data_IF_878289074014
#
_entry.id   IF_878289074014
#
_cell.length_a   1.000
_cell.length_b   1.000
_cell.length_c   1.000
_cell.angle_alpha   90.00
_cell.angle_beta   90.00
_cell.angle_gamma   90.00
#
_symmetry.space_group_name_H-M   'P 1'
#
loop_
_entity.id
_entity.type
_entity.pdbx_description
1 polymer ?
#
# COMPACT_ATOMS: atom_id res chain seq x y z
N UNK A 1 -24.01 -7.74 16.18
CA UNK A 1 -22.91 -6.68 15.29
C UNK A 1 -21.61 -7.29 14.77
N UNK A 2 -21.43 -7.40 13.50
CA UNK A 2 -20.66 -7.61 12.95
C UNK A 2 -19.43 -6.85 12.77
N UNK A 3 -18.00 -7.73 13.45
CA UNK A 3 -16.81 -6.90 13.49
C UNK A 3 -15.91 -7.21 12.44
N UNK A 4 -15.09 -7.16 11.58
CA UNK A 4 -14.51 -7.89 10.90
C UNK A 4 -13.34 -7.02 10.30
N UNK A 5 -12.04 -7.34 10.00
CA UNK A 5 -10.97 -6.85 9.44
C UNK A 5 -10.40 -6.76 7.93
N UNK A 6 -11.56 -7.15 7.34
CA UNK A 6 -12.12 -7.38 5.90
C UNK A 6 -12.28 -6.25 5.41
N UNK A 7 -11.93 -5.89 4.06
CA UNK A 7 -12.80 -4.94 3.56
C UNK A 7 -14.29 -4.94 2.93
N UNK A 8 -14.77 -6.33 2.70
CA UNK A 8 -15.85 -6.50 2.33
C UNK A 8 -16.82 -7.59 3.73
N UNK A 9 -17.77 -8.46 3.30
CA UNK A 9 -18.73 -9.20 4.24
C UNK A 9 -19.01 -9.84 2.71
N UNK A 10 -19.34 -11.12 2.70
CA UNK A 10 -19.90 -11.94 1.72
C UNK A 10 -21.38 -11.93 1.66
N UNK A 11 -22.47 -11.25 0.30
CA UNK A 11 -23.44 -11.35 0.67
C UNK A 11 -24.15 -10.12 1.00
N UNK A 12 -23.10 -9.13 1.48
CA UNK A 12 -24.03 -8.00 2.20
C UNK A 12 -23.10 -6.77 1.47
N UNK A 13 -24.35 -5.77 1.48
CA UNK A 13 -23.67 -4.18 0.81
C UNK A 13 -23.09 -3.49 2.35
N UNK A 14 -22.19 -2.81 2.12
CA UNK A 14 -21.55 -1.96 2.85
C UNK A 14 -22.28 -0.55 2.59
N UNK A 15 -23.15 0.26 3.36
CA UNK A 15 -23.51 1.53 2.99
C UNK A 15 -22.98 2.61 3.33
N UNK A 16 -22.23 2.85 4.46
CA UNK A 16 -21.21 3.76 4.92
C UNK A 16 -19.77 3.26 5.50
N UNK A 17 -18.82 3.95 5.66
CA UNK A 17 -17.59 3.38 6.91
C UNK A 17 -17.18 4.69 7.32
N UNK A 18 -17.43 4.52 8.75
CA UNK A 18 -17.62 5.34 10.04
C UNK A 18 -15.76 4.81 10.82
N UNK A 19 -15.30 5.98 11.65
CA UNK A 19 -13.83 5.82 12.46
C UNK A 19 -12.94 6.57 11.41
N UNK A 20 -12.82 6.73 10.57
CA UNK A 20 -11.77 6.94 9.22
C UNK A 20 -11.47 8.48 9.16
N UNK A 21 -10.37 8.40 9.62
CA UNK A 21 -9.82 9.92 9.55
C UNK A 21 -9.26 10.26 7.82
N UNK A 22 -10.57 10.47 7.61
CA UNK A 22 -10.68 10.68 5.85
C UNK A 22 -9.32 11.48 5.13
N UNK A 23 -8.78 12.63 5.65
CA UNK A 23 -7.85 13.32 4.66
C UNK A 23 -6.23 12.37 5.34
N UNK A 24 -6.38 11.83 6.31
CA UNK A 24 -5.29 10.91 6.95
C UNK A 24 -4.99 9.39 6.10
N UNK A 25 -6.20 9.39 5.70
CA UNK A 25 -6.20 7.58 5.51
C UNK A 25 -6.31 7.80 3.92
N UNK A 26 -6.67 8.60 3.04
CA UNK A 26 -6.86 8.96 1.98
C UNK A 26 -5.29 9.35 1.52
N UNK A 27 -4.13 10.22 2.27
CA UNK A 27 -3.25 10.69 2.53
C UNK A 27 -1.95 9.04 2.33
N UNK A 28 -2.30 8.42 3.17
CA UNK A 28 -1.85 7.33 3.65
C UNK A 28 -1.80 6.33 2.43
N UNK A 29 -3.03 6.26 1.98
CA UNK A 29 -3.28 4.90 0.57
C UNK A 29 -2.36 5.63 -0.48
N UNK A 30 -2.52 7.36 -0.92
CA UNK A 30 -2.30 7.86 -2.06
C UNK A 30 -0.65 7.42 -1.95
N UNK A 31 0.11 7.85 -1.07
CA UNK A 31 1.76 7.45 -0.75
C UNK A 31 1.99 6.02 -0.72
N UNK A 32 1.15 5.29 -0.21
CA UNK A 32 1.54 3.34 -0.75
C UNK A 32 1.62 3.15 -2.05
N UNK A 33 0.88 4.00 -2.85
CA UNK A 33 0.30 3.76 -4.30
C UNK A 33 1.25 4.37 -5.22
N UNK A 34 1.97 5.34 -4.71
CA UNK A 34 2.89 5.97 -5.26
C UNK A 34 4.51 5.50 -4.69
N UNK A 35 4.57 4.76 -3.93
CA UNK A 35 5.96 3.94 -3.08
C UNK A 35 5.99 2.83 -3.96
N UNK A 36 5.10 2.40 -3.71
CA UNK A 36 4.34 0.54 -5.16
C UNK A 36 4.91 1.03 -6.44
N UNK A 37 4.05 2.23 -7.20
CA UNK A 37 4.72 2.53 -8.37
C UNK A 37 5.86 2.73 -9.01
N UNK A 38 6.60 3.60 -8.05
CA UNK A 38 7.89 3.64 -7.75
C UNK A 38 9.25 2.38 -7.71
N UNK A 39 8.49 1.51 -7.46
CA UNK A 39 9.33 0.20 -7.32
C UNK A 39 9.15 -0.66 -8.34
N UNK A 40 7.82 -0.38 -8.82
CA UNK A 40 7.42 -1.32 -9.95
C UNK A 40 8.53 -0.78 -11.00
N UNK A 41 8.31 0.70 -11.47
CA UNK A 41 9.16 1.25 -12.65
C UNK A 41 10.52 0.93 -12.57
N UNK A 42 11.18 0.79 -11.23
CA UNK A 42 12.85 0.71 -11.17
C UNK A 42 13.11 -0.46 -11.83
N UNK A 43 12.10 -1.59 -11.36
CA UNK A 43 11.93 -3.01 -11.74
C UNK A 43 11.72 -3.17 -13.04
N UNK A 44 10.80 -2.94 -13.92
CA UNK A 44 10.72 -2.94 -15.14
C UNK A 44 11.71 -2.03 -15.65
N UNK A 45 12.42 -1.05 -15.28
CA UNK A 45 13.51 -0.72 -15.99
C UNK A 45 14.55 -1.64 -16.00
N UNK A 46 14.81 -2.33 -15.07
CA UNK A 46 15.97 -3.34 -15.12
C UNK A 46 15.22 -4.76 -16.17
N UNK A 47 14.13 -4.89 -16.45
CA UNK A 47 13.56 -5.78 -17.17
C UNK A 47 13.08 -7.00 -16.59
N UNK A 48 13.36 -6.78 -15.43
CA UNK A 48 12.33 -7.82 -14.05
C UNK A 48 10.95 -7.93 -14.69
N UNK A 49 10.81 -9.55 -14.42
CA UNK A 49 9.64 -9.76 -14.46
C UNK A 49 8.52 -9.99 -13.70
N UNK A 50 9.15 -10.33 -12.52
CA UNK A 50 8.55 -9.85 -10.83
C UNK A 50 8.78 -9.24 -10.00
N UNK A 51 8.39 -9.03 -8.76
CA UNK A 51 9.35 -8.43 -7.53
C UNK A 51 8.90 -9.45 -6.62
N UNK A 52 9.80 -9.66 -5.57
CA UNK A 52 9.54 -11.04 -4.32
C UNK A 52 9.80 -10.36 -3.53
N UNK A 53 9.48 -10.73 -2.42
CA UNK A 53 9.74 -10.03 -0.47
C UNK A 53 9.37 -8.70 -0.50
N UNK A 54 8.27 -8.18 -1.27
CA UNK A 54 7.80 -7.17 -1.55
C UNK A 54 7.33 -6.72 0.01
N UNK A 55 7.72 -6.04 0.54
CA UNK A 55 7.65 -4.85 2.09
C UNK A 55 7.11 -3.45 1.98
N UNK A 56 6.27 -2.93 2.83
CA UNK A 56 5.99 -1.84 2.97
C UNK A 56 6.12 -1.54 4.72
N UNK A 57 6.97 -0.14 4.43
CA UNK A 57 7.31 0.05 5.76
C UNK A 57 6.92 1.92 5.93
N UNK A 58 6.58 1.88 6.92
CA UNK A 58 5.91 3.27 7.51
C UNK A 58 7.32 3.98 8.44
N UNK A 59 7.43 5.29 8.42
CA UNK A 59 8.42 6.06 9.56
C UNK A 59 8.02 7.63 9.86
N UNK A 60 8.53 8.13 10.37
CA UNK A 60 8.54 9.61 11.04
C UNK A 60 9.14 10.08 10.93
N UNK A 61 9.83 10.89 10.10
CA UNK A 61 11.16 11.84 10.50
C UNK A 61 11.01 12.89 11.63
N UNK A 62 10.32 12.34 12.55
CA UNK A 62 10.11 13.92 13.62
C UNK A 62 9.46 14.87 13.55
N UNK A 63 8.91 15.60 12.26
CA UNK A 63 8.69 16.57 11.80
C UNK A 63 7.34 16.77 11.51
N UNK A 64 6.29 15.79 11.99
CA UNK A 64 4.94 15.33 11.47
C UNK A 64 5.25 15.22 9.99
N UNK A 65 5.46 14.49 8.98
CA UNK A 65 6.13 13.69 7.83
C UNK A 65 6.10 12.23 8.14
N UNK A 66 4.52 11.73 7.47
CA UNK A 66 4.93 9.93 7.67
C UNK A 66 5.20 9.92 5.72
N UNK A 67 6.16 8.80 6.71
CA UNK A 67 6.83 8.30 4.62
C UNK A 67 6.53 6.82 4.52
N UNK A 68 6.41 6.45 3.38
CA UNK A 68 6.10 5.07 2.78
C UNK A 68 7.11 4.87 2.22
N UNK A 69 7.37 3.81 2.42
CA UNK A 69 8.72 2.94 1.70
C UNK A 69 8.55 1.63 1.30
N UNK A 70 8.42 1.40 0.11
CA UNK A 70 8.05 0.07 -1.09
C UNK A 70 9.35 -0.24 -1.52
N UNK A 71 9.52 -1.72 -0.81
CA UNK A 71 11.05 -2.34 -1.17
C UNK A 71 10.68 -3.79 -1.55
N UNK A 72 11.47 -4.45 -2.30
CA UNK A 72 11.92 -5.67 -3.01
C UNK A 72 12.89 -6.01 -3.48
N UNK A 73 12.81 -7.55 -4.24
CA UNK A 73 13.81 -7.82 -4.72
C UNK A 73 12.60 -8.16 -6.30
N UNK A 74 13.85 -7.40 -7.25
CA UNK A 74 13.58 -7.75 -8.87
C UNK A 74 13.94 -9.17 -9.30
N UNK A 75 13.27 -10.12 -9.71
CA UNK A 75 13.63 -11.25 -10.49
C UNK A 75 13.18 -11.31 -11.83
N UNK A 76 14.14 -12.33 -12.65
CA UNK A 76 13.61 -12.73 -13.57
C UNK A 76 12.87 -13.73 -13.61
N UNK A 77 11.69 -14.77 -14.15
CA UNK A 77 11.22 -15.72 -14.42
C UNK A 77 11.74 -16.79 -15.88
N UNK A 78 11.85 -17.85 -15.23
CA UNK A 78 12.36 -18.52 -16.30
C UNK A 78 11.14 -19.35 -17.68
#
# INVERSE_FOLDING_TARGET
MIVTTTETVPDRTISTTHGVVRGYTELATNSRERAEKRMEAEAKSMGADAIVGVRFMTGNDGDGASEVLAYGTAVSLQ
#
